data_IF_381297170654
#
_entry.id   IF_381297170654
#
_cell.length_a   1.000
_cell.length_b   1.000
_cell.length_c   1.000
_cell.angle_alpha   90.00
_cell.angle_beta   90.00
_cell.angle_gamma   90.00
#
_symmetry.space_group_name_H-M   'P 1'
#
loop_
_entity.id
_entity.type
_entity.pdbx_description
1 polymer ?
#
# COMPACT_ATOMS: atom_id res chain seq x y z
N UNK A 1 -1.89 -21.65 26.42
CA UNK A 1 -3.03 -22.23 26.96
C UNK A 1 -3.63 -22.03 28.38
N UNK A 2 -4.59 -21.53 28.83
CA UNK A 2 -5.30 -21.27 29.89
C UNK A 2 -5.41 -21.91 31.13
N UNK A 3 -4.78 -22.96 31.01
CA UNK A 3 -4.52 -23.85 32.71
C UNK A 3 -6.09 -24.21 33.22
N UNK A 4 -6.96 -24.11 32.80
CA UNK A 4 -8.42 -24.27 32.94
C UNK A 4 -8.74 -25.47 33.80
N UNK A 5 -9.43 -25.48 35.40
CA UNK A 5 -10.09 -26.73 35.79
C UNK A 5 -11.50 -26.83 35.73
N UNK A 6 -12.29 -27.44 35.14
CA UNK A 6 -11.96 -29.05 34.50
C UNK A 6 -11.50 -28.38 33.15
N UNK A 7 -10.37 -29.27 32.47
CA UNK A 7 -9.84 -28.71 31.35
C UNK A 7 -10.77 -29.53 29.86
N UNK A 8 -10.55 -29.01 28.91
CA UNK A 8 -11.38 -29.45 27.88
C UNK A 8 -10.95 -31.27 27.66
N UNK A 9 -10.06 -30.97 27.96
CA UNK A 9 -9.26 -32.48 28.00
C UNK A 9 -8.65 -33.42 28.86
N UNK A 10 -9.19 -35.06 29.49
CA UNK A 10 -8.72 -35.52 30.52
C UNK A 10 -7.34 -35.10 30.47
N UNK A 11 -7.15 -35.39 32.24
CA UNK A 11 -5.37 -35.44 31.95
C UNK A 11 -4.71 -36.60 31.96
N UNK A 12 -3.78 -36.79 31.17
CA UNK A 12 -3.05 -37.98 30.69
C UNK A 12 -1.60 -38.10 31.69
N UNK A 13 -0.79 -39.28 31.61
CA UNK A 13 0.59 -39.56 31.59
C UNK A 13 1.32 -39.40 30.03
N UNK A 14 1.63 -37.42 29.74
CA UNK A 14 2.55 -37.45 28.63
C UNK A 14 3.26 -38.02 28.28
N UNK A 15 4.09 -38.93 29.31
CA UNK A 15 5.68 -39.80 29.07
C UNK A 15 5.34 -40.92 28.31
N UNK A 16 3.83 -41.46 28.27
CA UNK A 16 3.33 -42.92 27.75
C UNK A 16 2.76 -42.60 26.72
N UNK A 17 2.32 -40.99 26.05
CA UNK A 17 1.38 -40.66 25.10
C UNK A 17 1.87 -40.75 23.55
N UNK A 18 1.92 -41.01 22.36
CA UNK A 18 2.26 -40.00 21.48
C UNK A 18 2.61 -38.66 21.09
N UNK A 19 1.98 -37.40 22.40
CA UNK A 19 2.25 -36.35 21.87
C UNK A 19 2.61 -35.63 23.80
N UNK A 20 3.44 -34.98 23.32
CA UNK A 20 4.20 -34.88 24.68
C UNK A 20 3.98 -33.66 25.53
N UNK A 21 2.85 -33.50 25.53
CA UNK A 21 1.89 -32.52 26.34
C UNK A 21 0.47 -32.09 25.47
N UNK A 22 -0.38 -32.05 26.52
CA UNK A 22 -1.65 -31.84 26.43
C UNK A 22 -2.21 -30.47 25.06
N UNK A 23 -1.53 -29.53 24.72
CA UNK A 23 -1.57 -28.54 23.53
C UNK A 23 -1.00 -29.12 22.53
N UNK A 24 0.26 -29.89 22.21
CA UNK A 24 0.64 -30.95 21.05
C UNK A 24 -0.81 -31.66 20.97
N UNK A 25 -1.45 -32.56 22.09
CA UNK A 25 -2.72 -33.52 21.67
C UNK A 25 -3.98 -32.90 21.41
N UNK A 26 -4.30 -31.73 21.96
CA UNK A 26 -5.56 -31.08 21.43
C UNK A 26 -5.61 -30.16 20.15
N UNK A 27 -3.74 -29.69 19.46
CA UNK A 27 -3.53 -29.20 18.34
C UNK A 27 -4.10 -30.60 17.30
N UNK A 28 -3.12 -31.45 17.23
CA UNK A 28 -3.28 -32.43 16.45
C UNK A 28 -4.75 -33.34 16.03
N UNK A 29 -5.27 -33.42 17.12
CA UNK A 29 -6.55 -34.06 17.46
C UNK A 29 -7.79 -33.34 16.60
N UNK A 30 -7.55 -32.18 16.99
CA UNK A 30 -8.82 -31.05 16.02
C UNK A 30 -8.43 -31.15 14.78
N UNK A 31 -7.00 -31.07 14.33
CA UNK A 31 -6.93 -31.28 12.78
C UNK A 31 -6.79 -32.20 12.56
N UNK A 32 -6.81 -33.74 12.83
CA UNK A 32 -7.73 -34.95 12.50
C UNK A 32 -9.21 -34.72 12.38
N UNK A 33 -10.21 -34.32 13.37
CA UNK A 33 -11.39 -34.02 13.27
C UNK A 33 -11.55 -33.38 12.31
N UNK A 34 -11.17 -32.01 11.94
CA UNK A 34 -11.19 -31.33 10.85
C UNK A 34 -11.37 -31.68 9.32
N UNK A 35 -10.16 -32.89 9.15
CA UNK A 35 -9.94 -33.19 8.36
C UNK A 35 -10.89 -34.27 7.89
N UNK A 36 -11.68 -35.15 9.14
CA UNK A 36 -12.35 -35.90 8.63
C UNK A 36 -14.04 -35.78 8.17
N UNK A 37 -14.18 -34.22 8.26
CA UNK A 37 -15.32 -33.54 7.97
C UNK A 37 -15.67 -34.30 6.49
N UNK A 38 -16.37 -34.37 6.41
CA UNK A 38 -17.31 -34.30 4.54
C UNK A 38 -17.35 -33.04 3.66
N UNK A 39 -16.99 -31.99 4.22
CA UNK A 39 -16.57 -30.52 3.73
C UNK A 39 -15.35 -30.00 3.15
N UNK A 40 -15.56 -29.72 2.03
CA UNK A 40 -13.95 -28.76 1.33
C UNK A 40 -13.21 -27.93 2.34
N UNK A 41 -12.01 -28.40 2.23
CA UNK A 41 -11.53 -27.55 2.90
C UNK A 41 -11.30 -25.91 3.47
N UNK A 42 -11.51 -25.47 2.02
CA UNK A 42 -11.83 -24.00 2.06
C UNK A 42 -12.91 -23.90 2.64
N UNK A 43 -14.10 -24.67 2.93
CA UNK A 43 -15.14 -23.70 4.00
C UNK A 43 -14.85 -24.32 4.94
N UNK A 44 -14.56 -25.04 5.80
CA UNK A 44 -13.89 -25.22 7.14
C UNK A 44 -12.52 -24.22 7.12
N UNK A 45 -11.73 -23.70 6.18
CA UNK A 45 -10.86 -22.57 6.20
C UNK A 45 -11.73 -21.51 6.97
N UNK A 46 -12.57 -20.88 5.98
CA UNK A 46 -13.40 -19.70 5.69
C UNK A 46 -14.23 -19.81 7.41
N UNK A 47 -14.73 -20.97 7.91
CA UNK A 47 -15.66 -21.23 9.17
C UNK A 47 -14.51 -20.81 10.39
N UNK A 48 -13.05 -21.54 10.27
CA UNK A 48 -12.29 -21.09 11.22
C UNK A 48 -12.15 -19.56 11.30
N UNK A 49 -11.72 -19.10 10.06
CA UNK A 49 -11.03 -17.47 10.35
C UNK A 49 -12.74 -16.66 10.86
N UNK A 50 -13.91 -17.19 10.90
CA UNK A 50 -14.98 -16.67 11.15
C UNK A 50 -15.47 -16.76 11.97
N UNK A 51 -14.68 -17.70 13.39
CA UNK A 51 -14.77 -17.38 14.57
C UNK A 51 -14.19 -16.50 15.58
N UNK A 52 -12.86 -15.62 14.61
CA UNK A 52 -12.38 -14.42 15.19
C UNK A 52 -12.92 -13.22 13.93
N UNK A 53 -13.09 -13.35 12.74
CA UNK A 53 -13.55 -12.03 12.09
C UNK A 53 -14.87 -11.55 12.11
N UNK A 54 -15.72 -12.48 12.54
CA UNK A 54 -17.17 -12.15 13.04
C UNK A 54 -17.52 -12.48 14.76
N UNK A 55 -18.28 -11.70 14.30
CA UNK A 55 -18.73 -11.45 16.12
C UNK A 55 -18.92 -12.94 16.57
N UNK A 56 -18.90 -13.64 17.08
CA UNK A 56 -19.66 -14.69 17.79
C UNK A 56 -20.08 -14.69 19.24
N UNK A 57 -20.93 -14.79 19.73
CA UNK A 57 -21.56 -14.56 21.60
C UNK A 57 -20.57 -15.32 22.35
N UNK A 58 -19.91 -16.76 21.60
CA UNK A 58 -19.24 -17.74 22.34
C UNK A 58 -17.70 -17.13 22.61
N UNK A 59 -17.32 -16.23 21.85
CA UNK A 59 -16.24 -15.50 21.86
C UNK A 59 -15.49 -14.64 22.29
N UNK A 60 -15.42 -14.53 23.77
CA UNK A 60 -14.55 -12.83 24.53
C UNK A 60 -14.05 -12.32 23.49
N UNK A 61 -14.46 -11.00 23.09
CA UNK A 61 -13.40 -9.98 22.69
C UNK A 61 -12.03 -9.55 23.87
N UNK A 62 -12.27 -9.55 25.06
CA UNK A 62 -11.18 -9.40 25.90
C UNK A 62 -10.28 -10.57 25.91
N UNK A 63 -10.31 -12.11 24.95
CA UNK A 63 -9.05 -12.61 24.86
C UNK A 63 -9.34 -13.54 23.33
N UNK A 64 -9.55 -11.95 22.72
CA UNK A 64 -9.31 -12.77 21.00
C UNK A 64 -8.39 -13.08 20.41
N UNK A 65 -7.05 -12.72 21.30
CA UNK A 65 -5.31 -12.77 20.69
C UNK A 65 -5.22 -14.28 21.05
N UNK A 66 -5.68 -14.55 22.10
CA UNK A 66 -5.29 -16.09 22.47
C UNK A 66 -6.21 -17.25 21.04
N UNK A 67 -7.93 -16.75 20.85
CA UNK A 67 -8.39 -17.13 19.65
C UNK A 67 -7.62 -17.08 18.19
N UNK A 68 -7.41 -16.04 18.31
CA UNK A 68 -6.07 -15.66 16.83
C UNK A 68 -4.95 -16.89 16.70
N UNK A 69 -4.53 -16.99 18.58
CA UNK A 69 -3.24 -17.66 18.08
C UNK A 69 -3.66 -19.11 17.95
N UNK A 70 -4.80 -19.96 18.74
CA UNK A 70 -5.21 -20.99 18.35
C UNK A 70 -5.71 -21.69 17.00
N UNK A 71 -6.37 -20.26 16.02
CA UNK A 71 -6.88 -20.52 15.14
C UNK A 71 -5.55 -20.60 14.02
N UNK A 72 -4.37 -19.60 14.16
CA UNK A 72 -3.16 -19.09 13.72
C UNK A 72 -2.73 -20.95 13.24
N UNK A 73 -2.78 -21.71 14.71
CA UNK A 73 -1.74 -22.71 15.05
C UNK A 73 -2.37 -24.07 14.31
N UNK A 74 -3.56 -23.98 14.22
CA UNK A 74 -4.60 -25.16 13.86
C UNK A 74 -4.79 -24.92 11.89
N UNK A 75 -4.96 -24.04 11.89
CA UNK A 75 -5.29 -23.22 9.96
C UNK A 75 -3.58 -23.40 9.35
N UNK A 76 -2.54 -23.77 10.09
CA UNK A 76 -1.41 -23.65 9.62
C UNK A 76 -0.47 -25.34 9.65
N UNK A 77 -1.17 -26.07 10.46
CA UNK A 77 -1.09 -27.56 10.74
C UNK A 77 -2.47 -28.18 9.81
N UNK A 78 -2.94 -27.42 9.20
CA UNK A 78 -4.43 -28.36 8.33
C UNK A 78 -3.42 -28.41 6.65
N UNK A 79 -3.67 -28.99 5.71
CA UNK A 79 -2.91 -28.90 4.19
C UNK A 79 -3.53 -27.48 3.73
N UNK A 80 -3.19 -27.40 2.36
CA UNK A 80 -3.40 -26.50 1.47
C UNK A 80 -4.90 -25.59 1.58
N UNK A 81 -5.80 -26.71 0.77
CA UNK A 81 -6.82 -26.32 1.22
C UNK A 81 -7.22 -25.21 2.02
N UNK A 82 -7.07 -25.65 3.03
CA UNK A 82 -7.60 -24.62 4.53
C UNK A 82 -7.17 -23.40 5.22
N UNK A 83 -5.60 -23.17 4.46
CA UNK A 83 -5.40 -21.81 5.00
C UNK A 83 -5.33 -20.90 3.46
N UNK A 84 -5.40 -21.41 2.01
CA UNK A 84 -5.36 -20.83 0.94
C UNK A 84 -6.64 -19.42 1.05
N UNK A 85 -7.36 -19.80 2.06
CA UNK A 85 -8.61 -18.50 2.24
C UNK A 85 -8.27 -17.44 2.69
N UNK A 86 -7.05 -17.75 3.51
CA UNK A 86 -6.62 -16.64 4.10
C UNK A 86 -6.17 -15.51 3.39
N UNK A 87 -5.93 -15.95 2.09
CA UNK A 87 -5.05 -15.11 0.98
C UNK A 87 -6.70 -14.22 0.62
N UNK A 88 -7.42 -14.69 0.20
CA UNK A 88 -8.79 -14.52 -0.16
C UNK A 88 -9.15 -13.30 0.43
N UNK A 89 -9.30 -13.73 1.93
CA UNK A 89 -9.92 -12.68 2.57
C UNK A 89 -8.59 -11.32 3.46
N UNK A 90 -7.65 -11.39 2.88
CA UNK A 90 -6.78 -10.07 2.88
C UNK A 90 -6.86 -9.33 1.86
N UNK A 91 -6.95 -10.08 0.59
CA UNK A 91 -7.08 -9.31 -0.54
C UNK A 91 -8.52 -8.59 -0.41
N UNK A 92 -9.95 -9.54 0.11
CA UNK A 92 -10.94 -8.69 0.56
C UNK A 92 -10.78 -7.42 1.06
N UNK A 93 -9.98 -7.15 1.98
CA UNK A 93 -9.70 -6.50 3.20
C UNK A 93 -9.23 -5.67 2.33
N UNK A 94 -8.08 -5.42 1.60
CA UNK A 94 -7.89 -4.62 0.90
C UNK A 94 -7.86 -3.77 0.04
N UNK A 95 -9.14 -4.50 -0.43
CA UNK A 95 -10.22 -3.80 -1.63
C UNK A 95 -11.64 -3.41 -0.61
N UNK A 96 -11.75 -3.66 0.78
CA UNK A 96 -12.77 -2.95 1.57
C UNK A 96 -12.65 -1.35 1.48
N UNK A 97 -13.91 -0.78 1.48
CA UNK A 97 -13.90 0.76 1.62
C UNK A 97 -13.56 1.22 2.97
N UNK A 98 -13.25 0.64 4.01
CA UNK A 98 -12.27 0.80 5.30
C UNK A 98 -10.86 1.32 4.85
N UNK A 99 -10.22 0.74 3.84
CA UNK A 99 -8.72 0.55 3.58
C UNK A 99 -8.73 1.74 2.22
N UNK A 100 -9.72 1.49 1.72
CA UNK A 100 -9.52 2.55 0.41
C UNK A 100 -10.34 3.68 0.72
N UNK A 101 -11.29 4.20 1.59
CA UNK A 101 -11.96 5.36 1.92
C UNK A 101 -10.85 6.28 2.85
N UNK A 102 -10.20 5.37 3.59
CA UNK A 102 -8.94 6.45 4.54
C UNK A 102 -7.88 6.54 3.86
N UNK A 103 -7.11 6.27 2.68
CA UNK A 103 -6.19 6.59 1.83
C UNK A 103 -6.33 7.50 1.06
N UNK A 104 -8.02 8.12 1.13
CA UNK A 104 -8.05 9.20 0.46
C UNK A 104 -7.94 10.42 1.49
N UNK A 105 -8.49 10.73 2.71
CA UNK A 105 -8.17 11.44 3.48
C UNK A 105 -6.91 11.79 3.99
N UNK A 106 -6.27 10.71 4.24
CA UNK A 106 -4.81 10.62 4.31
C UNK A 106 -4.11 11.33 3.24
N UNK A 107 -4.34 11.08 1.94
CA UNK A 107 -3.55 11.05 0.93
C UNK A 107 -3.69 13.07 1.04
N UNK A 108 -4.79 13.61 0.80
CA UNK A 108 -5.14 15.23 1.11
C UNK A 108 -4.82 15.92 2.37
N UNK A 109 -4.82 14.81 3.31
CA UNK A 109 -4.22 15.56 4.68
C UNK A 109 -2.39 16.13 4.69
N UNK A 110 -2.41 14.83 3.99
CA UNK A 110 -0.56 15.17 3.56
C UNK A 110 -0.33 16.29 2.83
N UNK A 111 -1.06 16.58 1.63
CA UNK A 111 -1.09 17.94 0.55
C UNK A 111 -1.21 19.04 1.35
N UNK A 112 -2.65 19.38 2.51
CA UNK A 112 -2.87 19.85 3.40
C UNK A 112 -1.48 20.10 3.99
N UNK A 113 -1.25 20.01 5.01
CA UNK A 113 0.00 20.34 5.86
C UNK A 113 0.96 20.42 5.22
N UNK A 114 1.56 19.99 3.88
CA UNK A 114 2.39 20.65 3.25
C UNK A 114 2.20 22.08 2.76
N UNK A 115 0.72 22.48 2.45
CA UNK A 115 0.37 23.59 2.25
C UNK A 115 0.47 24.57 3.39
N UNK A 116 0.38 24.08 4.75
CA UNK A 116 0.43 25.06 5.93
C UNK A 116 2.09 25.17 6.37
N UNK A 117 2.98 24.01 5.89
CA UNK A 117 4.28 24.39 6.12
C UNK A 117 4.96 25.04 5.05
N UNK A 118 4.16 25.42 4.40
CA UNK A 118 4.44 26.00 2.62
C UNK A 118 4.34 27.30 3.16
N UNK A 119 3.42 27.93 4.26
CA UNK A 119 2.85 29.27 4.21
C UNK A 119 3.73 29.64 5.61
N UNK A 120 3.54 28.82 6.32
CA UNK A 120 4.86 29.34 8.00
C UNK A 120 6.48 29.20 7.83
N UNK A 121 6.50 28.45 6.83
CA UNK A 121 8.38 28.19 6.70
C UNK A 121 8.48 29.41 5.34
N UNK A 122 9.73 30.09 5.96
CA UNK A 122 10.30 31.23 4.98
C UNK A 122 10.98 29.98 4.20
N UNK A 123 11.70 29.48 4.23
CA UNK A 123 12.58 28.41 3.36
C UNK A 123 11.95 27.08 3.80
N UNK A 124 12.00 25.92 2.53
CA UNK A 124 12.09 24.55 2.76
C UNK A 124 13.30 23.89 2.54
N UNK A 125 14.03 23.20 3.33
CA UNK A 125 15.14 22.54 2.93
C UNK A 125 14.71 21.29 2.33
N UNK A 126 13.76 20.32 2.45
CA UNK A 126 13.50 19.06 1.64
C UNK A 126 12.65 19.26 1.32
N UNK A 127 12.57 19.58 -0.13
CA UNK A 127 11.55 19.46 -1.22
C UNK A 127 11.42 18.07 -1.76
N UNK A 128 12.46 18.36 -2.42
CA UNK A 128 12.43 17.10 -3.07
C UNK A 128 12.16 15.64 -2.99
N UNK A 129 12.53 15.17 -1.49
CA UNK A 129 12.29 14.01 -0.46
C UNK A 129 10.46 14.11 -0.40
N UNK A 130 9.95 14.95 0.05
CA UNK A 130 8.87 15.46 0.17
C UNK A 130 8.01 14.95 -0.76
N UNK A 131 8.41 15.85 -2.28
CA UNK A 131 7.62 15.60 -3.35
C UNK A 131 7.95 14.52 -3.64
N UNK A 132 8.67 13.43 -3.83
CA UNK A 132 9.03 12.61 -3.86
C UNK A 132 8.16 10.98 -3.15
N UNK A 133 7.81 11.08 -1.97
CA UNK A 133 6.86 10.78 -1.05
C UNK A 133 5.51 11.46 -1.52
N UNK A 134 5.03 12.37 -1.86
CA UNK A 134 3.88 12.57 -2.76
C UNK A 134 3.86 11.93 -3.91
N UNK A 135 4.29 11.29 -4.73
CA UNK A 135 4.51 10.87 -5.63
C UNK A 135 3.89 9.19 -5.72
N UNK A 136 4.82 9.04 -4.85
CA UNK A 136 5.02 7.54 -4.36
C UNK A 136 3.60 7.39 -3.64
N UNK A 137 3.08 8.03 -3.11
CA UNK A 137 1.56 7.92 -2.62
C UNK A 137 1.04 8.30 -3.86
N UNK A 138 0.64 9.36 -4.87
CA UNK A 138 -0.06 8.86 -5.93
C UNK A 138 -0.22 7.84 -6.57
N UNK A 139 1.15 7.34 -6.87
CA UNK A 139 0.76 5.84 -7.65
C UNK A 139 0.61 4.37 -7.59
N UNK A 140 1.09 4.57 -5.72
CA UNK A 140 0.93 3.21 -5.53
C UNK A 140 -0.48 3.03 -4.56
N UNK A 141 -0.66 4.32 -4.08
CA UNK A 141 -2.37 4.39 -3.31
C UNK A 141 -3.65 5.36 -3.37
N UNK A 142 -3.21 6.08 -3.69
CA UNK A 142 -4.37 7.21 -4.14
C UNK A 142 -4.95 6.89 -5.78
N UNK A 143 -4.00 7.39 -6.67
CA UNK A 143 -4.55 7.37 -8.07
C UNK A 143 -4.80 8.81 -8.79
N UNK A 144 -5.81 8.73 -9.13
CA UNK A 144 -6.53 9.83 -9.88
C UNK A 144 -7.48 10.51 -8.61
N UNK A 145 -7.97 9.35 -7.54
CA UNK A 145 -9.20 9.68 -6.75
C UNK A 145 -9.30 11.03 -6.01
N UNK A 146 -8.22 11.15 -5.57
CA UNK A 146 -7.87 12.76 -5.19
C UNK A 146 -7.51 14.19 -5.95
N UNK A 147 -7.39 13.51 -6.90
CA UNK A 147 -6.94 14.65 -8.05
C UNK A 147 -7.66 16.16 -7.78
N UNK A 148 -8.81 16.04 -7.77
CA UNK A 148 -9.60 17.58 -7.93
C UNK A 148 -9.47 18.26 -6.32
N UNK A 149 -8.94 17.38 -5.57
CA UNK A 149 -8.61 17.80 -4.21
C UNK A 149 -7.73 18.81 -3.67
N UNK A 150 -6.57 17.89 -3.96
CA UNK A 150 -5.08 17.71 -4.23
C UNK A 150 -4.50 18.85 -5.46
N UNK A 151 -5.33 19.39 -6.35
CA UNK A 151 -5.14 20.27 -7.52
C UNK A 151 -5.31 21.92 -6.98
N UNK A 152 -6.18 21.80 -6.06
CA UNK A 152 -6.65 23.12 -5.51
C UNK A 152 -5.84 23.14 -4.37
N UNK A 153 -5.39 22.46 -3.62
CA UNK A 153 -4.29 22.71 -2.98
C UNK A 153 -2.99 22.92 -3.06
N UNK A 154 -2.25 22.13 -4.71
CA UNK A 154 -0.77 22.74 -4.96
C UNK A 154 -1.54 23.86 -5.88
N UNK A 155 -2.33 24.27 -6.50
CA UNK A 155 -2.60 25.35 -6.82
C UNK A 155 -2.42 26.98 -5.88
N UNK A 156 -2.13 26.38 -4.34
CA UNK A 156 -1.97 27.62 -3.37
C UNK A 156 -0.47 27.62 -2.96
N UNK A 157 0.55 26.25 -3.38
CA UNK A 157 1.90 26.28 -3.01
C UNK A 157 2.42 27.39 -3.91
N UNK A 158 3.90 27.56 -3.07
CA UNK A 158 4.49 28.28 -3.70
C UNK A 158 5.26 27.74 -5.18
N UNK A 159 5.91 28.38 -6.35
CA UNK A 159 6.16 28.52 -7.42
C UNK A 159 7.06 26.99 -7.71
N UNK A 160 8.11 27.19 -6.76
CA UNK A 160 8.96 26.04 -6.39
C UNK A 160 8.41 24.12 -6.25
N UNK A 161 7.77 24.79 -5.24
CA UNK A 161 6.53 22.85 -5.23
C UNK A 161 5.59 22.75 -6.37
N UNK A 162 5.26 23.89 -6.88
CA UNK A 162 4.23 23.77 -8.06
C UNK A 162 4.96 22.78 -9.49
N UNK A 163 6.19 23.45 -9.52
CA UNK A 163 7.25 22.73 -10.28
C UNK A 163 7.39 21.94 -10.39
N UNK A 164 7.48 20.91 -8.91
CA UNK A 164 8.33 19.76 -8.46
C UNK A 164 6.97 18.49 -8.57
N UNK A 165 5.99 19.42 -8.12
CA UNK A 165 4.39 18.09 -8.04
C UNK A 165 3.48 18.45 -9.79
N UNK A 166 4.16 19.07 -10.99
CA UNK A 166 3.18 19.43 -11.62
C UNK A 166 2.77 18.42 -12.90
N UNK A 167 2.93 17.17 -12.26
CA UNK A 167 2.37 15.90 -12.71
C UNK A 167 1.56 14.75 -12.03
N UNK A 168 1.48 15.60 -10.37
CA UNK A 168 0.64 14.93 -9.86
C UNK A 168 -0.68 15.01 -10.77
N UNK A 169 -1.40 16.44 -10.87
CA UNK A 169 -2.91 17.10 -11.39
C UNK A 169 -2.53 17.25 -12.65
N UNK A 170 -1.62 16.84 -13.82
CA UNK A 170 -1.41 17.07 -14.73
C UNK A 170 -1.38 18.91 -14.88
N UNK A 171 -1.04 19.88 -14.13
CA UNK A 171 -0.96 21.36 -14.95
C UNK A 171 -0.10 21.70 -15.89
N UNK A 172 -0.09 20.93 -16.49
CA UNK A 172 0.45 21.28 -18.50
C UNK A 172 -0.34 22.92 -18.87
N UNK A 173 -0.47 23.65 -18.01
CA UNK A 173 -0.04 25.16 -18.88
C UNK A 173 0.69 25.85 -18.04
N UNK A 174 1.73 26.54 -17.61
CA UNK A 174 2.46 26.78 -17.71
C UNK A 174 2.87 28.06 -18.75
N UNK A 175 2.40 29.22 -18.75
CA UNK A 175 2.62 29.92 -19.86
C UNK A 175 4.08 30.86 -20.03
N UNK A 176 4.98 30.73 -20.02
CA UNK A 176 6.28 31.26 -20.23
C UNK A 176 6.35 32.99 -20.10
N UNK A 177 6.63 33.54 -19.30
CA UNK A 177 6.95 34.66 -19.03
C UNK A 177 7.13 35.20 -20.32
N UNK A 178 6.51 36.62 -21.14
CA UNK A 178 7.11 36.97 -22.37
C UNK A 178 7.78 37.96 -21.72
N UNK A 179 9.37 37.76 -22.33
CA UNK A 179 10.06 38.75 -22.89
C UNK A 179 9.54 40.01 -23.44
N UNK A 180 9.89 41.09 -22.92
CA UNK A 180 9.65 42.24 -23.52
C UNK A 180 10.11 42.53 -25.00
N UNK A 181 9.45 42.66 -26.10
CA UNK A 181 10.09 42.79 -27.55
C UNK A 181 10.88 44.40 -27.55
N UNK A 182 11.90 44.55 -27.95
CA UNK A 182 11.90 45.75 -28.72
C UNK A 182 12.09 45.99 -29.76
N UNK A 183 11.80 47.08 -30.26
CA UNK A 183 11.61 46.97 -31.41
C UNK A 183 12.20 47.06 -32.84
N UNK A 184 11.83 46.41 -33.67
CA UNK A 184 12.98 46.39 -35.11
C UNK A 184 12.69 47.95 -35.78
N UNK A 185 13.96 47.72 -35.97
CA UNK A 185 14.39 49.45 -37.47
C UNK A 185 15.39 48.68 -38.42
N UNK A 186 15.06 49.01 -39.48
CA UNK A 186 15.64 48.47 -40.72
C UNK A 186 16.69 49.02 -41.47
N UNK A 187 17.37 48.67 -42.40
CA UNK A 187 18.43 49.31 -42.94
C UNK A 187 19.48 47.97 -43.65
N UNK A 188 19.47 48.08 -44.80
CA UNK A 188 20.30 46.98 -45.84
C UNK A 188 21.24 47.47 -46.19
N UNK A 189 22.09 46.92 -47.15
CA UNK A 189 22.44 45.66 -47.65
C UNK A 189 24.04 45.35 -48.05
N UNK A 190 24.48 44.17 -48.05
CA UNK A 190 25.66 43.27 -49.10
C UNK A 190 26.84 42.93 -47.92
N UNK A 191 27.46 42.08 -47.90
CA UNK A 191 27.90 41.19 -49.09
C UNK A 191 27.96 39.72 -49.01
N UNK A 192 27.50 39.06 -49.92
CA UNK A 192 28.02 37.55 -50.20
C UNK A 192 29.47 37.36 -50.57
N UNK A 193 29.90 35.79 -50.67
CA UNK A 193 29.62 34.70 -50.49
C UNK A 193 31.01 33.78 -50.25
N UNK A 194 30.72 32.66 -48.95
CA UNK A 194 31.12 31.32 -49.91
C UNK A 194 30.99 29.96 -49.29
N UNK A 195 30.51 28.81 -49.62
CA UNK A 195 30.53 27.30 -49.94
C UNK A 195 30.66 26.26 -49.12
N UNK A 196 29.84 26.05 -48.90
CA UNK A 196 30.16 24.51 -48.67
C UNK A 196 30.28 23.97 -49.33
N UNK A 197 30.32 21.99 -49.46
CA UNK A 197 30.53 20.89 -48.59
C UNK A 197 31.09 20.60 -48.49
N UNK A 198 31.67 19.08 -48.23
CA UNK A 198 31.13 17.48 -48.47
C UNK A 198 31.92 16.81 -47.49
N UNK A 199 30.73 15.92 -46.96
CA UNK A 199 31.42 14.54 -46.01
C UNK A 199 32.92 13.77 -46.39
N UNK A 200 33.17 13.42 -45.53
CA UNK A 200 33.96 12.01 -45.53
C UNK A 200 33.68 11.21 -44.04
N UNK A 201 33.09 10.02 -45.03
CA UNK A 201 32.81 9.02 -43.96
C UNK A 201 33.81 7.98 -43.00
N UNK A 202 32.98 7.19 -42.14
CA UNK A 202 34.02 6.15 -40.87
C UNK A 202 34.54 5.12 -41.76
N UNK A 203 35.38 4.27 -41.58
CA UNK A 203 35.28 2.87 -40.93
C UNK A 203 36.09 2.35 -39.64
N UNK A 204 35.70 1.34 -39.41
CA UNK A 204 36.21 0.55 -37.94
C UNK A 204 37.04 -0.46 -38.10
N UNK A 205 37.60 -0.71 -37.31
CA UNK A 205 38.80 -1.76 -36.86
C UNK A 205 40.59 -1.76 -37.14
N UNK A 206 41.19 -1.64 -36.39
CA UNK A 206 41.34 -3.50 -35.58
C UNK A 206 42.64 -3.17 -34.45
#
# INVERSE_FOLDING_TARGET
>A
MAGKSPGPFPNCDWRFNEFPNPAAHALHVTCVELMALAVPGKDVGNALLNVVLKSQPLVPRENITAWMNAIGLIITALPEPYWIVLHDRIVSVINSPSLTSETEWIGVAFYEMLLNADRYSSHLNYMDPICDFLYHMKYMFTGDSVKDQVEKIICNLRPALKLRLRFITHISKMEPAAVPQQPLNNGSPAQQPSQVPVNVALPVTQ
#
